data_IF_077423909797
#
_entry.id   IF_077423909797
#
_cell.length_a   1.000
_cell.length_b   1.000
_cell.length_c   1.000
_cell.angle_alpha   90.00
_cell.angle_beta   90.00
_cell.angle_gamma   90.00
#
_symmetry.space_group_name_H-M   'P 1'
#
loop_
_entity.id
_entity.type
_entity.pdbx_description
1 polymer ?
#
# COMPACT_ATOMS: atom_id res chain seq x y z
N UNK A 1 -0.46 23.09 28.31
CA UNK A 1 -0.28 21.70 28.31
C UNK A 1 1.11 21.53 27.81
N UNK A 2 1.63 20.87 28.60
CA UNK A 2 3.29 20.44 28.30
C UNK A 2 2.93 19.38 26.86
N UNK A 3 3.71 19.72 25.92
CA UNK A 3 3.35 18.58 24.82
C UNK A 3 4.21 17.33 24.83
N UNK A 4 4.03 16.17 24.94
CA UNK A 4 4.49 15.16 25.11
C UNK A 4 4.81 14.55 23.85
N UNK A 5 6.34 14.36 23.97
CA UNK A 5 7.22 14.01 22.24
C UNK A 5 6.45 12.38 21.88
N UNK A 6 6.55 12.19 20.68
CA UNK A 6 5.69 10.84 19.94
C UNK A 6 7.37 10.56 19.22
N UNK A 7 7.91 9.82 19.53
CA UNK A 7 8.66 8.70 18.70
C UNK A 7 8.01 7.41 17.94
N UNK A 8 7.81 8.45 16.47
CA UNK A 8 7.85 6.78 15.22
C UNK A 8 9.04 6.22 15.06
N UNK A 9 9.34 5.20 15.14
CA UNK A 9 10.42 4.75 14.17
C UNK A 9 10.37 3.03 13.40
N UNK A 10 10.77 3.08 12.37
CA UNK A 10 10.11 3.11 11.34
C UNK A 10 11.51 1.57 11.17
N UNK A 11 11.23 0.35 11.23
CA UNK A 11 12.46 -0.83 10.93
C UNK A 11 11.97 -1.69 9.51
N UNK A 12 12.47 -0.87 8.49
CA UNK A 12 12.34 -0.85 7.41
C UNK A 12 13.13 -2.39 6.83
N UNK A 13 12.21 -3.13 6.38
CA UNK A 13 12.43 -4.98 6.10
C UNK A 13 12.33 -5.50 7.00
N UNK A 14 11.72 -5.51 8.35
CA UNK A 14 11.90 -5.87 9.02
C UNK A 14 10.28 -6.54 9.69
N UNK A 15 10.20 -7.99 8.94
CA UNK A 15 9.18 -8.43 8.38
C UNK A 15 8.91 -9.61 9.67
N UNK A 16 7.46 -10.27 9.44
CA UNK A 16 7.46 -11.53 10.36
C UNK A 16 7.45 -12.94 9.50
N UNK A 17 8.14 -13.81 9.85
CA UNK A 17 8.04 -15.07 9.35
C UNK A 17 8.51 -16.17 10.51
N UNK A 18 7.81 -16.95 10.23
CA UNK A 18 7.88 -18.38 11.86
C UNK A 18 9.32 -19.12 11.25
N UNK A 19 9.64 -19.40 10.03
CA UNK A 19 10.87 -20.12 9.80
C UNK A 19 12.06 -19.41 10.25
N UNK A 20 13.16 -20.31 10.92
CA UNK A 20 14.33 -19.65 11.20
C UNK A 20 15.37 -19.82 10.18
N UNK A 21 14.97 -21.33 9.09
CA UNK A 21 16.11 -21.03 8.29
C UNK A 21 16.28 -19.63 7.27
N UNK A 22 17.38 -19.42 7.31
CA UNK A 22 17.68 -17.80 6.41
C UNK A 22 17.09 -16.74 6.77
N UNK A 23 16.38 -16.52 8.15
CA UNK A 23 15.57 -15.70 8.54
C UNK A 23 16.30 -15.11 10.30
N UNK A 24 17.49 -13.67 9.47
CA UNK A 24 18.05 -13.33 10.37
C UNK A 24 17.63 -12.62 11.51
N UNK A 25 16.61 -11.97 11.53
CA UNK A 25 15.28 -11.88 12.84
C UNK A 25 15.35 -12.62 13.78
N UNK A 26 14.55 -14.02 13.82
CA UNK A 26 14.74 -15.06 14.69
C UNK A 26 15.76 -15.65 14.85
N UNK A 27 17.12 -15.76 13.98
CA UNK A 27 18.31 -16.14 14.90
C UNK A 27 19.04 -15.07 15.32
N UNK A 28 18.81 -13.91 15.70
CA UNK A 28 18.95 -13.06 16.04
C UNK A 28 18.76 -12.90 17.72
N UNK A 29 19.21 -12.29 18.98
CA UNK A 29 19.03 -12.07 20.17
C UNK A 29 18.65 -10.88 20.67
N UNK A 30 17.39 -10.68 20.49
CA UNK A 30 16.00 -9.94 20.26
C UNK A 30 15.22 -9.57 21.55
N UNK A 31 15.95 -9.05 22.46
CA UNK A 31 15.49 -9.68 24.17
C UNK A 31 14.67 -8.00 24.19
N UNK A 32 15.48 -7.21 23.45
CA UNK A 32 13.93 -6.07 23.97
C UNK A 32 12.65 -5.78 22.84
N UNK A 33 12.60 -6.39 21.38
CA UNK A 33 12.15 -6.71 20.87
C UNK A 33 11.05 -7.86 20.92
N UNK A 34 11.83 -8.55 21.41
CA UNK A 34 10.50 -9.97 22.18
C UNK A 34 9.57 -9.50 22.70
N UNK A 35 10.39 -8.79 24.39
CA UNK A 35 9.20 -7.98 25.20
C UNK A 35 9.21 -7.09 25.23
N UNK A 36 9.24 -6.30 23.79
CA UNK A 36 8.07 -5.14 22.89
C UNK A 36 6.62 -5.69 22.76
N UNK A 37 7.11 -7.03 21.67
CA UNK A 37 5.87 -8.22 21.32
C UNK A 37 4.98 -8.40 22.04
N UNK A 38 5.53 -9.06 23.64
CA UNK A 38 4.88 -9.46 24.22
C UNK A 38 3.89 -8.77 24.99
N UNK A 39 4.62 -7.58 25.85
CA UNK A 39 3.97 -6.82 26.99
C UNK A 39 3.35 -5.62 25.89
N UNK A 40 3.17 -5.05 25.14
CA UNK A 40 2.40 -4.24 24.65
C UNK A 40 1.94 -4.04 23.31
N UNK A 41 0.56 -3.50 23.17
CA UNK A 41 -0.18 -3.65 22.19
C UNK A 41 0.71 -4.11 20.65
N UNK A 42 0.38 -5.01 20.24
CA UNK A 42 1.10 -5.50 18.87
C UNK A 42 0.11 -5.90 17.67
N UNK A 43 0.24 -5.88 16.70
CA UNK A 43 -0.58 -6.04 15.41
C UNK A 43 0.21 -6.00 13.91
N UNK A 44 -0.22 -7.25 13.65
CA UNK A 44 0.59 -7.27 12.10
C UNK A 44 0.09 -7.03 11.37
N UNK A 45 0.76 -6.28 10.26
CA UNK A 45 0.22 -5.25 9.16
C UNK A 45 0.76 -5.96 8.01
N UNK A 46 -0.40 -5.99 6.55
CA UNK A 46 -0.08 -6.16 5.79
C UNK A 46 0.99 -5.62 4.64
N UNK A 47 1.50 -5.67 4.27
CA UNK A 47 3.05 -4.98 3.46
C UNK A 47 2.61 -5.10 2.11
N UNK A 48 1.93 -5.63 1.32
CA UNK A 48 1.22 -6.05 -0.32
C UNK A 48 0.61 -6.06 -0.80
N UNK A 49 0.33 -6.09 -2.26
CA UNK A 49 -0.45 -6.37 -2.66
C UNK A 49 -1.59 -4.70 -2.45
N UNK A 50 -3.04 -5.22 -2.32
CA UNK A 50 -3.97 -4.00 -2.28
C UNK A 50 -3.92 -3.12 -1.32
N UNK A 51 -3.70 -4.67 -0.19
CA UNK A 51 -3.59 -3.81 1.29
C UNK A 51 -2.30 -2.21 1.52
N UNK A 52 -1.73 -2.28 0.15
CA UNK A 52 -0.85 -1.18 0.18
C UNK A 52 -0.83 -0.35 -1.11
N UNK A 53 -1.59 -0.77 -1.90
CA UNK A 53 -2.68 0.00 -3.19
C UNK A 53 -1.79 -0.12 -4.55
N UNK A 54 -1.17 -1.60 -4.45
CA UNK A 54 -0.34 -2.26 -5.05
C UNK A 54 -1.51 -3.45 -5.81
N UNK A 55 -1.61 -4.20 -7.22
CA UNK A 55 -1.34 -5.16 -7.42
C UNK A 55 -1.66 -6.19 -6.37
N UNK A 56 -2.81 -7.06 -6.75
CA UNK A 56 -2.65 -7.85 -6.20
C UNK A 56 -1.75 -9.58 -6.04
N UNK A 57 -1.39 -9.88 -5.19
CA UNK A 57 0.14 -10.35 -5.28
C UNK A 57 1.15 -9.88 -5.39
N UNK A 58 1.45 -8.68 -5.60
CA UNK A 58 2.65 -7.59 -5.56
C UNK A 58 3.07 -7.65 -4.32
N UNK A 59 4.55 -7.98 -4.17
CA UNK A 59 5.08 -7.64 -3.07
C UNK A 59 5.26 -6.28 -2.72
N UNK A 60 5.34 -5.68 -2.05
CA UNK A 60 5.25 -3.80 -1.45
C UNK A 60 7.05 -3.66 -1.40
N UNK A 61 6.99 -2.37 -1.51
CA UNK A 61 8.56 -1.59 -1.28
C UNK A 61 8.45 -0.99 -0.25
N UNK A 62 9.75 -0.16 0.49
CA UNK A 62 9.83 0.97 1.13
C UNK A 62 8.94 2.16 0.71
N UNK A 63 8.66 2.76 -0.78
CA UNK A 63 8.49 3.61 -1.24
C UNK A 63 6.77 3.87 -0.60
N UNK A 64 6.10 2.58 -1.06
CA UNK A 64 4.78 2.71 -1.19
C UNK A 64 4.12 2.25 0.41
N UNK A 65 4.95 1.65 1.14
CA UNK A 65 4.90 1.98 2.89
C UNK A 65 5.05 2.48 3.44
N UNK A 66 5.93 3.93 2.93
CA UNK A 66 6.25 5.28 3.73
C UNK A 66 4.54 6.37 3.09
N UNK A 67 4.64 5.73 2.18
CA UNK A 67 3.91 6.90 1.59
C UNK A 67 2.25 6.41 2.40
N UNK A 68 1.83 4.96 2.57
CA UNK A 68 0.52 4.76 3.03
C UNK A 68 0.66 5.02 4.47
N UNK A 69 1.52 5.01 4.86
CA UNK A 69 2.02 5.41 6.38
C UNK A 69 1.68 7.12 6.91
N UNK A 70 2.26 7.69 5.76
CA UNK A 70 2.79 8.99 5.87
C UNK A 70 1.30 9.71 5.86
N UNK A 71 0.22 9.36 4.74
CA UNK A 71 -1.16 9.03 4.36
C UNK A 71 -2.13 8.94 5.29
N UNK A 72 -1.81 8.15 6.14
CA UNK A 72 -2.37 7.78 7.05
C UNK A 72 -3.87 6.74 5.87
N UNK A 73 -3.50 6.17 5.04
CA UNK A 73 -4.99 5.49 4.52
C UNK A 73 -3.77 4.84 3.25
N UNK A 74 -4.34 4.06 2.75
CA UNK A 74 -4.04 2.83 1.24
C UNK A 74 -4.16 4.57 -0.01
N UNK A 75 -3.30 4.31 -0.46
CA UNK A 75 -2.62 4.73 -1.74
C UNK A 75 -2.71 4.09 -3.14
N UNK A 76 -3.63 3.84 -3.85
CA UNK A 76 -3.55 3.25 -4.89
C UNK A 76 -2.18 3.95 -5.83
N UNK A 77 -1.48 2.72 -6.45
CA UNK A 77 -0.70 3.26 -7.52
C UNK A 77 -1.24 3.26 -8.78
N UNK A 78 -0.71 3.80 -9.92
CA UNK A 78 -1.61 3.97 -10.92
C UNK A 78 -2.02 2.91 -11.77
N UNK A 79 -1.90 2.00 -11.91
CA UNK A 79 -2.12 0.45 -12.72
C UNK A 79 -3.42 0.23 -11.68
N UNK A 80 -2.97 0.09 -10.47
CA UNK A 80 -3.92 -0.60 -9.51
C UNK A 80 -5.61 0.45 -9.35
N UNK A 81 -4.92 1.62 -9.41
CA UNK A 81 -6.16 2.72 -9.56
C UNK A 81 -7.15 2.35 -10.61
N UNK A 82 -6.21 2.43 -11.56
CA UNK A 82 -7.19 2.51 -13.34
C UNK A 82 -7.73 1.07 -13.14
N UNK A 83 -7.58 -0.19 -12.78
CA UNK A 83 -7.61 -1.33 -12.51
C UNK A 83 -9.12 -1.47 -11.51
N UNK A 84 -8.76 -0.62 -10.60
CA UNK A 84 -9.87 -0.73 -9.73
C UNK A 84 -11.41 -0.02 -9.97
N UNK A 85 -11.05 1.20 -10.90
CA UNK A 85 -12.09 2.13 -11.42
C UNK A 85 -12.64 1.22 -12.47
N UNK A 86 -12.10 0.23 -13.35
CA UNK A 86 -12.40 -0.68 -14.19
C UNK A 86 -13.77 -1.46 -13.56
N UNK A 87 -13.17 -2.09 -12.51
CA UNK A 87 -13.76 -3.08 -11.82
C UNK A 87 -15.25 -2.78 -11.09
N UNK A 88 -14.89 -1.27 -10.40
CA UNK A 88 -16.02 -0.56 -9.34
C UNK A 88 -16.86 -0.20 -10.81
N UNK A 89 -16.36 -0.05 -12.07
CA UNK A 89 -17.52 0.42 -13.11
C UNK A 89 -17.15 2.12 -13.44
N UNK A 90 -16.74 2.67 -12.37
CA UNK A 90 -16.48 4.15 -12.39
C UNK A 90 -15.64 4.77 -13.94
N UNK A 91 -14.78 3.59 -14.33
CA UNK A 91 -13.41 4.02 -15.27
C UNK A 91 -14.93 4.28 -16.82
N UNK A 92 -15.78 3.52 -16.72
CA UNK A 92 -16.93 3.86 -17.67
C UNK A 92 -17.57 5.17 -17.45
N UNK A 93 -17.99 5.97 -16.60
CA UNK A 93 -18.42 7.16 -16.19
C UNK A 93 -17.63 8.04 -16.65
N UNK A 94 -16.34 8.17 -16.20
CA UNK A 94 -15.52 9.18 -16.62
C UNK A 94 -15.81 10.10 -17.93
N UNK A 95 -15.71 11.61 -17.33
CA UNK A 95 -16.13 12.62 -18.10
C UNK A 95 -15.75 12.96 -19.28
N UNK A 96 -14.25 12.74 -18.61
CA UNK A 96 -13.24 12.63 -20.17
C UNK A 96 -13.11 12.03 -21.07
N UNK A 97 -13.04 10.66 -20.70
CA UNK A 97 -13.27 9.69 -21.62
C UNK A 97 -14.56 9.85 -22.57
N UNK A 98 -15.75 9.86 -21.90
CA UNK A 98 -16.97 9.80 -22.70
C UNK A 98 -16.99 11.12 -24.04
N UNK A 99 -16.27 12.25 -23.36
CA UNK A 99 -16.59 13.64 -24.15
C UNK A 99 -15.55 13.48 -25.51
N UNK A 100 -14.41 12.79 -24.92
CA UNK A 100 -13.35 12.39 -26.25
C UNK A 100 -14.35 11.38 -27.11
N UNK A 101 -14.49 10.03 -26.57
CA UNK A 101 -15.68 8.97 -27.03
C UNK A 101 -16.79 9.59 -28.36
N UNK A 102 -18.02 10.62 -27.52
CA UNK A 102 -18.38 11.69 -28.22
C UNK A 102 -17.89 12.06 -29.18
N UNK A 103 -17.14 13.31 -28.99
CA UNK A 103 -16.23 13.70 -30.11
C UNK A 103 -16.08 12.88 -31.24
N UNK A 104 -15.19 12.42 -31.25
CA UNK A 104 -14.80 11.30 -32.35
C UNK A 104 -16.08 10.80 -32.89
N UNK A 105 -17.31 10.48 -32.26
CA UNK A 105 -18.11 9.89 -33.00
C UNK A 105 -19.00 10.78 -33.63
N UNK A 106 -19.25 11.83 -33.34
CA UNK A 106 -20.15 13.08 -33.70
C UNK A 106 -18.45 14.12 -35.36
N UNK A 107 -17.65 13.49 -35.22
CA UNK A 107 -17.06 13.92 -36.26
C UNK A 107 -16.36 12.31 -36.91
N UNK A 108 -16.54 11.61 -37.01
CA UNK A 108 -15.76 10.70 -37.84
C UNK A 108 -14.64 10.08 -37.61
N UNK A 109 -14.11 10.30 -36.65
CA UNK A 109 -12.43 10.65 -36.18
C UNK A 109 -11.98 9.21 -35.16
N UNK A 110 -11.28 8.40 -35.28
CA UNK A 110 -10.27 7.40 -34.07
C UNK A 110 -10.55 8.72 -33.12
N UNK A 111 -10.75 7.94 -32.10
CA UNK A 111 -10.68 8.00 -30.45
C UNK A 111 -9.20 8.35 -30.04
N UNK A 112 -8.48 8.49 -30.71
CA UNK A 112 -6.67 8.81 -30.22
C UNK A 112 -6.20 10.23 -29.98
#
# INVERSE_FOLDING_TARGET
MSKKPTVLMILDGYGLRDEKKGNGIAEANTPVMDKLMAEYPFVKGNASGLAVGLPDGQMGNSEVGHMNMGAGRIIYQELTKITKAIDDGDFFENKALLAACENAKKNGTAGI
#
